data_IF_651796216757
#
_entry.id   IF_651796216757
#
_cell.length_a   1.000
_cell.length_b   1.000
_cell.length_c   1.000
_cell.angle_alpha   90.00
_cell.angle_beta   90.00
_cell.angle_gamma   90.00
#
_symmetry.space_group_name_H-M   'P 1'
#
loop_
_entity.id
_entity.type
_entity.pdbx_description
1 polymer ?
#
# COMPACT_ATOMS: atom_id res chain seq x y z
N UNK A 1 -8.37 12.20 11.35
CA UNK A 1 -7.54 11.56 11.28
C UNK A 1 -6.72 11.24 10.45
N UNK A 2 -5.69 11.43 9.74
CA UNK A 2 -5.10 10.31 8.57
C UNK A 2 -4.09 9.56 9.85
N UNK A 3 -4.34 8.34 8.60
CA UNK A 3 -3.74 7.10 9.35
C UNK A 3 -1.98 7.11 8.84
N UNK A 4 -1.71 7.38 7.72
CA UNK A 4 -0.44 7.33 7.53
C UNK A 4 -0.24 8.92 6.53
N UNK A 5 0.83 9.11 6.96
CA UNK A 5 1.75 10.63 6.56
C UNK A 5 2.28 10.19 5.37
N UNK A 6 1.84 11.18 3.83
CA UNK A 6 2.10 11.39 2.77
C UNK A 6 4.24 11.40 2.69
N UNK A 7 4.66 12.32 4.07
CA UNK A 7 6.06 12.74 4.06
C UNK A 7 6.26 11.26 4.00
N UNK A 8 5.90 10.19 5.51
CA UNK A 8 6.58 9.30 5.73
C UNK A 8 7.12 8.01 4.39
N UNK A 9 5.91 7.95 3.60
CA UNK A 9 6.23 7.03 2.81
C UNK A 9 7.22 8.00 1.22
N UNK A 10 7.36 8.86 1.41
CA UNK A 10 8.30 9.41 0.63
C UNK A 10 9.74 9.30 0.59
N UNK A 11 9.65 9.51 2.18
CA UNK A 11 10.98 8.73 3.03
C UNK A 11 11.21 7.72 3.02
N UNK A 12 10.47 6.87 3.23
CA UNK A 12 10.79 5.35 3.04
C UNK A 12 10.84 4.92 1.52
N UNK A 13 10.43 5.38 0.98
CA UNK A 13 10.61 4.93 -0.74
C UNK A 13 11.91 5.43 -1.35
N UNK A 14 12.54 6.46 -1.04
CA UNK A 14 13.59 7.19 -1.13
C UNK A 14 15.15 6.09 -0.30
N UNK A 15 14.17 6.03 0.89
CA UNK A 15 15.32 4.84 1.46
C UNK A 15 15.37 3.31 0.71
N UNK A 16 14.13 3.11 0.09
CA UNK A 16 14.55 1.79 -0.04
C UNK A 16 14.00 1.56 -1.21
N UNK A 17 14.24 2.45 -2.27
CA UNK A 17 14.04 2.60 -3.72
C UNK A 17 14.31 1.16 -4.27
N UNK A 18 15.21 1.07 -4.22
CA UNK A 18 16.27 -0.38 -5.05
C UNK A 18 15.55 -1.45 -4.24
N UNK A 19 15.22 -1.52 -3.23
CA UNK A 19 14.21 -3.01 -3.26
C UNK A 19 13.04 -2.92 -3.24
N UNK A 20 12.55 -1.75 -3.21
CA UNK A 20 10.61 -1.82 -3.80
C UNK A 20 10.78 -2.02 -5.67
N UNK A 21 11.59 -1.12 -6.30
CA UNK A 21 11.65 -1.61 -7.40
C UNK A 21 11.91 -2.95 -8.06
N UNK A 22 12.63 -4.33 -7.37
CA UNK A 22 12.50 -5.62 -7.44
C UNK A 22 11.00 -5.99 -7.49
N UNK A 23 9.92 -4.97 -6.68
CA UNK A 23 8.69 -5.71 -6.50
C UNK A 23 7.40 -5.98 -7.74
N UNK A 24 8.36 -4.38 -8.52
CA UNK A 24 7.47 -4.17 -9.98
C UNK A 24 7.36 -5.37 -10.80
N UNK A 25 5.85 -5.28 -11.47
CA UNK A 25 5.31 -6.95 -12.32
C UNK A 25 5.26 -7.68 -11.44
N UNK A 26 5.11 -7.58 -10.03
CA UNK A 26 5.02 -9.03 -9.11
C UNK A 26 3.72 -8.61 -8.28
N UNK A 27 2.95 -9.73 -8.09
CA UNK A 27 1.63 -9.48 -7.13
C UNK A 27 2.34 -10.20 -5.92
N UNK A 28 1.63 -9.40 -4.80
CA UNK A 28 2.05 -8.84 -3.18
C UNK A 28 1.03 -9.62 -2.56
N UNK A 29 0.78 -10.59 -1.91
CA UNK A 29 -0.22 -10.62 -0.38
C UNK A 29 -0.19 -10.03 0.50
N UNK A 30 -0.77 -9.11 1.07
CA UNK A 30 -0.55 -8.59 2.39
C UNK A 30 -1.75 -8.90 3.58
N UNK A 31 -1.31 -9.79 4.47
CA UNK A 31 -2.49 -10.28 5.43
C UNK A 31 -2.40 -9.11 6.39
N UNK A 32 -3.51 -8.55 7.16
CA UNK A 32 -3.40 -7.77 8.11
C UNK A 32 -3.23 -6.18 7.33
N UNK A 33 -3.97 -6.03 6.17
CA UNK A 33 -3.62 -4.90 5.58
C UNK A 33 -4.46 -3.80 5.67
N UNK A 34 -5.42 -3.45 6.95
CA UNK A 34 -5.92 -2.65 7.17
C UNK A 34 -5.63 -2.26 8.59
N UNK A 35 -4.50 -2.75 9.25
CA UNK A 35 -3.80 -2.42 10.30
C UNK A 35 -2.91 -1.48 10.02
N UNK A 36 -2.10 -1.20 11.13
CA UNK A 36 -1.07 -0.12 11.37
C UNK A 36 0.09 0.24 9.79
N UNK A 37 0.85 -1.17 9.95
CA UNK A 37 1.70 -1.17 9.15
C UNK A 37 1.41 -1.63 8.00
N UNK A 38 -0.03 -2.68 7.84
CA UNK A 38 -0.61 -2.76 6.44
C UNK A 38 -0.81 -1.57 6.03
N UNK A 39 -1.66 -0.54 6.41
CA UNK A 39 -1.61 0.91 5.61
C UNK A 39 -0.90 1.43 5.00
N UNK A 40 0.59 1.15 5.68
CA UNK A 40 2.29 1.84 5.41
C UNK A 40 2.27 0.86 4.10
N UNK A 41 2.25 -0.44 4.42
CA UNK A 41 2.67 -1.32 3.18
C UNK A 41 1.71 -0.64 1.67
N UNK A 42 0.43 -0.80 2.09
CA UNK A 42 -0.17 -0.55 0.93
C UNK A 42 0.01 0.82 0.06
N UNK A 43 0.16 1.72 1.18
CA UNK A 43 0.41 3.15 0.63
C UNK A 43 1.75 3.49 -0.09
N UNK A 44 2.94 2.58 0.46
CA UNK A 44 4.18 2.55 0.02
C UNK A 44 4.26 1.91 -1.76
N UNK A 45 3.39 0.82 -1.58
CA UNK A 45 3.15 -0.06 -2.71
C UNK A 45 2.81 0.82 -4.10
N UNK A 46 1.63 1.50 -3.61
CA UNK A 46 0.87 2.45 -4.38
C UNK A 46 1.08 3.62 -5.29
N UNK A 47 2.00 4.06 -4.24
CA UNK A 47 2.78 5.52 -4.04
C UNK A 47 3.73 4.95 -5.14
N UNK A 48 4.70 3.91 -5.43
CA UNK A 48 5.17 3.07 -6.02
C UNK A 48 4.97 2.93 -7.53
N UNK A 49 3.57 2.83 -7.75
CA UNK A 49 3.24 2.16 -8.84
C UNK A 49 2.73 3.34 -9.26
N UNK A 50 2.62 4.94 -8.92
CA UNK A 50 2.35 6.05 -9.15
C UNK A 50 3.53 6.27 -9.98
N UNK A 51 4.69 6.47 -9.34
CA UNK A 51 5.97 6.77 -10.24
C UNK A 51 6.47 5.79 -11.27
N UNK A 52 6.05 4.61 -11.65
CA UNK A 52 5.96 3.83 -12.11
C UNK A 52 4.90 3.00 -12.65
N UNK A 53 4.30 3.21 -13.88
CA UNK A 53 2.93 2.90 -14.30
C UNK A 53 3.38 1.53 -15.35
N UNK A 54 4.50 1.74 -15.98
CA UNK A 54 4.75 0.28 -16.81
C UNK A 54 4.42 -1.03 -16.34
N UNK A 55 4.98 -1.75 -15.06
CA UNK A 55 5.21 -2.83 -14.54
C UNK A 55 4.54 -2.51 -13.21
N UNK A 56 3.30 -2.05 -12.90
CA UNK A 56 2.63 -2.04 -11.67
C UNK A 56 2.84 -3.20 -10.56
N UNK A 57 3.10 -3.12 -9.19
CA UNK A 57 2.97 -4.09 -8.21
C UNK A 57 1.42 -4.20 -8.27
N UNK A 58 0.70 -5.82 -8.23
CA UNK A 58 -0.48 -5.91 -8.35
C UNK A 58 -0.55 -6.33 -6.58
N UNK A 59 -1.56 -5.81 -5.67
CA UNK A 59 -1.54 -5.90 -4.39
C UNK A 59 -2.94 -6.54 -3.77
N UNK A 60 -3.12 -7.86 -3.19
CA UNK A 60 -3.79 -8.56 -2.63
C UNK A 60 -3.70 -8.12 -1.04
N UNK A 61 -5.20 -7.54 -0.92
CA UNK A 61 -5.10 -7.13 0.78
C UNK A 61 -5.89 -8.27 1.43
N UNK A 62 -5.31 -8.41 2.24
CA UNK A 62 -6.28 -9.64 3.12
C UNK A 62 -6.56 -8.73 4.51
N UNK A 63 -7.77 -8.53 5.44
CA UNK A 63 -7.93 -8.29 6.48
C UNK A 63 -8.80 -8.78 7.50
N UNK A 64 -8.64 -9.25 8.45
CA UNK A 64 -9.87 -9.41 9.21
C UNK A 64 -10.86 -8.31 10.22
N UNK A 65 -10.05 -7.57 10.36
CA UNK A 65 -10.83 -6.08 10.92
C UNK A 65 -10.73 -6.06 12.43
N UNK A 66 -9.83 -7.20 12.97
CA UNK A 66 -9.94 -7.49 14.50
C UNK A 66 -9.77 -6.66 15.32
N UNK A 67 -8.37 -5.45 14.81
CA UNK A 67 -7.81 -4.53 15.65
C UNK A 67 -7.63 -3.61 14.62
N UNK A 68 -7.66 -3.06 13.41
CA UNK A 68 -7.71 -2.27 12.66
C UNK A 68 -8.87 -1.17 12.69
N UNK A 69 -10.14 -1.87 13.37
CA UNK A 69 -11.63 -0.78 13.31
C UNK A 69 -12.14 -1.11 12.10
N UNK A 70 -13.58 -0.53 11.67
CA UNK A 70 -14.16 -0.51 10.69
C UNK A 70 -13.78 0.29 10.05
N UNK A 71 -13.19 0.29 8.55
CA UNK A 71 -13.16 1.24 7.87
C UNK A 71 -14.26 1.83 7.58
N UNK A 72 -13.73 3.56 7.69
CA UNK A 72 -14.13 4.76 7.74
C UNK A 72 -13.24 5.66 7.53
N UNK A 73 -13.94 6.23 6.26
CA UNK A 73 -13.52 7.36 5.14
C UNK A 73 -13.41 7.03 3.64
N UNK A 74 -13.14 7.53 2.99
CA UNK A 74 -12.84 7.34 1.31
C UNK A 74 -11.81 6.93 1.62
N UNK A 75 -11.29 5.44 1.37
CA UNK A 75 -10.08 4.98 1.20
C UNK A 75 -9.70 4.82 -0.30
N UNK A 76 -8.93 5.76 -0.52
CA UNK A 76 -8.48 5.69 -2.17
C UNK A 76 -7.98 4.65 -2.76
N UNK A 77 -6.81 3.78 -1.66
CA UNK A 77 -6.27 2.52 -1.79
C UNK A 77 -7.41 1.01 -2.18
N UNK A 78 -8.61 1.29 -1.61
CA UNK A 78 -9.78 0.50 -2.59
C UNK A 78 -10.25 0.53 -3.44
N UNK A 79 -9.76 1.91 -4.10
CA UNK A 79 -10.48 2.17 -5.48
C UNK A 79 -9.26 2.20 -7.06
N UNK A 80 -7.85 1.76 -6.07
CA UNK A 80 -6.93 1.66 -6.49
C UNK A 80 -6.61 0.57 -7.31
N UNK A 81 -6.83 0.73 -8.65
CA UNK A 81 -6.77 -0.53 -10.07
C UNK A 81 -5.67 -1.30 -9.89
N UNK A 82 -5.04 -1.20 -9.00
CA UNK A 82 -4.03 -2.40 -8.78
C UNK A 82 -4.14 -3.17 -7.39
N UNK A 83 -4.90 -3.19 -6.54
CA UNK A 83 -5.28 -3.37 -5.36
C UNK A 83 -6.94 -4.18 -5.16
N UNK A 84 -6.39 -5.54 -4.89
CA UNK A 84 -7.55 -6.24 -4.48
C UNK A 84 -7.81 -6.77 -3.65
N UNK A 85 -9.02 -6.24 -2.88
CA UNK A 85 -9.43 -6.49 -1.05
C UNK A 85 -10.31 -7.50 -1.06
#
# INVERSE_FOLDING_TARGET
MEMVLEEDIKEIFETMESSIKKMHGKTVLITGAAGFLGRYFMSLLTYSNRLNSEKPITIIALDNYITSGKPSGNNVLRNDENVEW
#
